data_IF_720745432711
#
_entry.id   IF_720745432711
#
_cell.length_a   1.000
_cell.length_b   1.000
_cell.length_c   1.000
_cell.angle_alpha   90.00
_cell.angle_beta   90.00
_cell.angle_gamma   90.00
#
_symmetry.space_group_name_H-M   'P 1'
#
loop_
_entity.id
_entity.type
_entity.pdbx_description
1 polymer ?
#
# COMPACT_ATOMS: atom_id res chain seq x y z
N UNK A 1 16.27 -19.11 -16.72
CA UNK A 1 16.28 -19.59 -15.50
C UNK A 1 14.40 -20.04 -15.70
N UNK A 2 14.80 -21.63 -14.91
CA UNK A 2 13.27 -22.90 -14.55
C UNK A 2 12.40 -21.90 -13.75
N UNK A 3 11.47 -22.57 -13.75
CA UNK A 3 10.30 -22.62 -12.99
C UNK A 3 9.94 -23.84 -12.59
N UNK A 4 10.12 -24.70 -11.62
CA UNK A 4 9.14 -25.94 -11.02
C UNK A 4 8.09 -25.74 -10.44
N UNK A 5 7.10 -26.24 -11.30
CA UNK A 5 5.63 -26.50 -10.36
C UNK A 5 5.67 -27.36 -9.13
N UNK A 6 5.10 -27.05 -8.44
CA UNK A 6 4.54 -28.10 -7.38
C UNK A 6 3.36 -28.08 -7.10
N UNK A 7 2.25 -27.24 -6.85
CA UNK A 7 0.68 -27.47 -7.68
C UNK A 7 0.36 -26.20 -7.97
N UNK A 8 -1.04 -26.21 -8.70
CA UNK A 8 -1.69 -25.42 -9.08
C UNK A 8 -1.13 -23.98 -8.97
N UNK A 9 -1.58 -23.62 -8.17
CA UNK A 9 -1.19 -22.44 -8.15
C UNK A 9 0.10 -21.91 -7.14
N UNK A 10 1.15 -22.99 -6.89
CA UNK A 10 2.47 -22.58 -6.78
C UNK A 10 3.38 -23.31 -7.44
N UNK A 11 4.77 -22.66 -7.24
CA UNK A 11 6.28 -23.75 -8.03
C UNK A 11 7.43 -22.95 -7.22
N UNK A 12 8.58 -23.38 -7.59
CA UNK A 12 9.44 -22.21 -7.12
C UNK A 12 10.55 -22.13 -8.21
N UNK A 13 11.26 -20.99 -8.01
CA UNK A 13 12.78 -20.76 -8.91
C UNK A 13 13.78 -21.03 -7.89
N UNK A 14 14.73 -22.27 -8.13
CA UNK A 14 15.66 -22.76 -7.24
C UNK A 14 17.08 -21.59 -7.99
N UNK A 15 17.47 -21.15 -6.19
CA UNK A 15 18.52 -20.04 -6.51
C UNK A 15 20.10 -21.28 -7.31
N UNK A 16 21.01 -20.36 -8.32
CA UNK A 16 22.06 -20.64 -8.42
C UNK A 16 23.04 -21.25 -6.93
N UNK A 17 24.04 -22.45 -7.61
CA UNK A 17 24.54 -22.97 -6.45
C UNK A 17 24.29 -23.42 -5.10
N UNK A 18 23.13 -24.00 -4.99
CA UNK A 18 22.22 -24.25 -3.77
C UNK A 18 22.09 -23.54 -2.36
N UNK A 19 22.18 -22.24 -2.70
CA UNK A 19 22.38 -21.06 -2.12
C UNK A 19 21.17 -20.78 -1.02
N UNK A 20 20.16 -21.71 -0.64
CA UNK A 20 19.24 -21.85 0.11
C UNK A 20 18.15 -21.80 -0.02
N UNK A 21 17.11 -21.47 1.09
CA UNK A 21 15.32 -21.53 0.42
C UNK A 21 15.14 -21.09 -1.16
N UNK A 22 14.66 -21.66 -1.86
CA UNK A 22 14.41 -21.26 -3.48
C UNK A 22 13.15 -19.87 -3.12
N UNK A 23 12.95 -19.06 -4.27
CA UNK A 23 12.08 -18.12 -4.41
C UNK A 23 10.26 -19.22 -4.29
N UNK A 24 9.61 -18.60 -3.66
CA UNK A 24 8.31 -19.34 -3.61
C UNK A 24 7.70 -18.36 -5.14
N UNK A 25 6.81 -18.82 -6.26
CA UNK A 25 6.33 -18.26 -7.49
C UNK A 25 5.01 -18.92 -7.69
N UNK A 26 4.43 -18.08 -7.35
CA UNK A 26 2.85 -17.96 -7.42
C UNK A 26 2.36 -17.42 -8.76
N UNK A 27 1.04 -18.17 -9.38
CA UNK A 27 0.47 -18.24 -10.56
C UNK A 27 0.14 -19.58 -10.92
N UNK A 28 -0.52 -19.84 -12.18
CA UNK A 28 -0.62 -21.11 -12.93
C UNK A 28 0.41 -21.29 -13.63
N UNK A 29 0.81 -22.37 -14.73
CA UNK A 29 1.30 -22.64 -15.66
C UNK A 29 1.42 -21.10 -16.50
N UNK A 30 0.26 -20.73 -17.10
CA UNK A 30 0.34 -19.13 -17.71
C UNK A 30 0.74 -18.16 -17.52
N UNK A 31 0.65 -17.96 -16.25
CA UNK A 31 1.22 -16.60 -15.71
C UNK A 31 2.81 -16.73 -14.92
N UNK A 32 3.11 -18.32 -14.61
CA UNK A 32 4.65 -18.31 -15.00
C UNK A 32 5.35 -18.59 -15.69
N UNK A 33 5.01 -19.00 -16.87
CA UNK A 33 5.98 -18.33 -18.01
C UNK A 33 5.95 -17.00 -18.75
N UNK A 34 4.86 -16.32 -18.11
CA UNK A 34 4.57 -14.59 -18.54
C UNK A 34 5.94 -13.78 -18.21
N UNK A 35 6.39 -14.56 -16.94
CA UNK A 35 7.51 -13.55 -16.23
C UNK A 35 8.46 -13.26 -16.91
N UNK A 36 9.21 -12.00 -17.55
CA UNK A 36 10.18 -12.08 -18.46
C UNK A 36 11.47 -12.25 -17.46
N UNK A 37 12.63 -12.35 -18.34
CA UNK A 37 13.91 -12.83 -17.90
C UNK A 37 14.55 -11.65 -16.61
N UNK A 38 14.33 -10.13 -16.94
CA UNK A 38 14.83 -9.34 -15.99
C UNK A 38 13.98 -9.62 -14.69
N UNK A 39 12.63 -9.71 -14.43
CA UNK A 39 12.24 -9.96 -13.54
C UNK A 39 12.49 -11.34 -12.71
N UNK A 40 12.55 -12.34 -13.19
CA UNK A 40 13.19 -13.29 -12.52
C UNK A 40 14.97 -12.91 -11.96
N UNK A 41 15.54 -12.34 -12.89
CA UNK A 41 16.97 -11.89 -12.25
C UNK A 41 17.02 -11.07 -11.16
N UNK A 42 15.85 -10.33 -10.74
CA UNK A 42 15.71 -9.33 -9.63
C UNK A 42 14.89 -10.09 -8.52
N UNK A 43 14.05 -10.65 -8.98
CA UNK A 43 13.90 -12.01 -7.74
C UNK A 43 15.01 -13.14 -7.33
N UNK A 44 16.05 -13.66 -8.28
CA UNK A 44 17.07 -13.56 -7.81
C UNK A 44 18.04 -12.94 -7.01
N UNK A 45 18.28 -11.65 -7.36
CA UNK A 45 18.66 -10.77 -6.80
C UNK A 45 18.59 -10.77 -5.61
N UNK A 46 17.71 -10.51 -5.51
CA UNK A 46 16.57 -9.93 -3.82
C UNK A 46 16.60 -10.97 -3.18
N UNK A 47 16.75 -12.06 -3.53
CA UNK A 47 17.04 -13.32 -2.40
C UNK A 47 18.12 -13.44 -2.74
N UNK A 48 18.83 -13.23 -3.01
CA UNK A 48 20.25 -13.16 -2.38
C UNK A 48 21.35 -12.36 -1.70
N UNK A 49 20.41 -11.29 -1.23
CA UNK A 49 21.05 -9.68 -0.75
C UNK A 49 21.10 -10.25 0.89
N UNK A 50 22.26 -9.62 1.14
CA UNK A 50 22.07 -10.16 2.75
C UNK A 50 20.96 -10.55 3.91
N UNK A 51 21.00 -10.93 4.15
CA UNK A 51 19.94 -11.46 5.41
C UNK A 51 18.42 -11.60 5.13
N UNK A 52 18.68 -11.47 3.52
CA UNK A 52 17.19 -11.82 3.11
C UNK A 52 16.60 -14.12 3.39
N UNK A 53 15.74 -13.78 3.80
CA UNK A 53 15.17 -15.20 4.04
C UNK A 53 14.73 -16.37 2.95
N UNK A 54 13.29 -15.25 2.52
CA UNK A 54 12.53 -15.29 1.39
C UNK A 54 12.34 -14.23 0.66
N UNK A 55 12.15 -15.03 -0.62
CA UNK A 55 11.40 -13.87 -1.77
C UNK A 55 10.00 -15.20 -1.94
N UNK A 56 9.19 -14.24 -2.46
CA UNK A 56 7.59 -14.16 -3.11
C UNK A 56 7.49 -13.82 -4.38
N UNK A 57 7.18 -14.05 -5.44
CA UNK A 57 7.13 -13.84 -6.58
C UNK A 57 5.47 -13.67 -7.10
N UNK A 58 4.48 -13.10 -7.24
CA UNK A 58 3.10 -12.93 -7.18
C UNK A 58 2.70 -12.98 -8.53
N UNK A 59 1.26 -13.41 -8.90
CA UNK A 59 0.97 -13.67 -10.09
C UNK A 59 1.34 -12.12 -11.04
N UNK A 60 1.27 -11.00 -10.57
CA UNK A 60 1.36 -9.71 -11.10
C UNK A 60 2.75 -9.06 -11.18
N UNK A 61 3.59 -9.82 -10.80
CA UNK A 61 5.16 -10.09 -10.88
C UNK A 61 5.72 -9.25 -12.39
N UNK A 62 6.54 -8.55 -12.20
CA UNK A 62 7.50 -7.33 -13.41
C UNK A 62 8.82 -6.78 -13.07
N UNK A 63 9.18 -6.50 -13.96
CA UNK A 63 9.98 -5.57 -13.85
C UNK A 63 10.38 -4.28 -12.95
N UNK A 64 11.20 -4.11 -11.68
CA UNK A 64 10.76 -3.17 -10.52
C UNK A 64 12.02 -2.43 -10.40
N UNK A 65 12.14 -1.21 -9.43
CA UNK A 65 12.90 -0.56 -9.27
C UNK A 65 14.29 -1.82 -8.01
N UNK A 66 15.34 -2.43 -8.38
CA UNK A 66 16.21 -3.06 -7.04
C UNK A 66 15.20 -4.14 -7.42
N UNK A 67 13.83 -4.42 -6.79
CA UNK A 67 13.20 -5.52 -6.36
C UNK A 67 11.98 -5.12 -7.46
N UNK A 68 11.58 -6.89 -8.05
CA UNK A 68 10.34 -6.67 -8.52
C UNK A 68 8.91 -5.91 -8.13
N UNK A 69 8.36 -5.34 -9.19
CA UNK A 69 6.95 -5.33 -8.49
C UNK A 69 6.12 -6.57 -7.82
N UNK A 70 5.12 -6.85 -7.45
CA UNK A 70 4.38 -8.04 -7.25
C UNK A 70 5.31 -8.93 -6.35
N UNK A 71 6.48 -8.55 -5.71
CA UNK A 71 7.42 -9.31 -4.93
C UNK A 71 6.93 -9.26 -2.81
N UNK A 72 7.41 -10.35 -2.30
CA UNK A 72 7.54 -10.10 -1.19
C UNK A 72 8.50 -10.49 -0.72
N UNK A 73 9.42 -9.60 0.12
CA UNK A 73 11.15 -10.33 0.25
C UNK A 73 11.02 -9.99 1.97
N UNK A 74 11.31 -10.86 2.62
CA UNK A 74 11.47 -11.14 4.33
C UNK A 74 13.10 -11.00 4.71
N UNK A 75 13.59 -9.87 5.59
CA UNK A 75 14.82 -10.16 6.01
C UNK A 75 14.58 -9.97 7.53
N UNK A 76 15.14 -10.75 7.83
CA UNK A 76 15.00 -10.67 9.77
C UNK A 76 16.67 -10.10 10.35
N UNK A 77 17.36 -9.28 9.71
CA UNK A 77 18.32 -8.62 9.68
C UNK A 77 18.90 -7.12 9.16
N UNK A 78 18.23 -7.24 7.78
CA UNK A 78 18.14 -6.28 7.42
C UNK A 78 17.12 -5.04 6.35
N UNK A 79 16.79 -4.00 6.54
CA UNK A 79 15.99 -2.79 6.04
C UNK A 79 15.99 -2.16 4.64
N UNK A 80 15.72 -2.53 3.93
CA UNK A 80 15.71 -1.99 2.44
C UNK A 80 14.66 -0.98 1.63
N UNK A 81 14.94 -0.14 1.21
CA UNK A 81 13.92 0.95 0.39
C UNK A 81 13.70 0.54 -1.24
N UNK A 82 14.41 -0.22 -1.50
CA UNK A 82 14.21 -0.46 -3.48
C UNK A 82 12.65 -1.58 -3.30
N UNK A 83 12.37 -2.75 -2.80
CA UNK A 83 11.62 -3.53 -2.36
C UNK A 83 10.41 -2.91 -1.18
N UNK A 84 10.38 -1.95 -1.27
CA UNK A 84 9.34 -0.81 -0.80
C UNK A 84 8.95 0.09 -1.69
N UNK A 85 9.56 0.84 -2.20
CA UNK A 85 9.37 1.72 -3.57
C UNK A 85 9.54 3.19 -3.57
N UNK A 86 9.36 4.06 -4.51
CA UNK A 86 9.52 5.27 -4.01
C UNK A 86 8.19 5.89 -3.63
N UNK A 87 7.04 5.22 -3.68
CA UNK A 87 5.36 5.79 -3.00
C UNK A 87 5.55 4.74 -2.07
N UNK A 88 5.38 5.26 -0.63
CA UNK A 88 5.50 4.67 0.54
C UNK A 88 4.29 4.60 1.01
N UNK A 89 3.38 3.41 1.31
CA UNK A 89 1.94 2.97 1.30
C UNK A 89 1.49 3.36 0.71
N UNK A 90 1.72 3.14 -0.74
CA UNK A 90 0.93 3.15 -2.04
C UNK A 90 -0.28 1.78 -1.79
N UNK A 91 -1.33 2.47 -1.60
CA UNK A 91 -2.76 1.56 -1.29
C UNK A 91 -3.63 1.56 -1.87
N UNK A 92 -4.79 1.00 -1.29
CA UNK A 92 -5.85 0.77 -1.71
C UNK A 92 -7.21 0.41 -0.60
N UNK A 93 -8.36 2.15 -0.76
CA UNK A 93 -9.16 1.76 0.08
C UNK A 93 -10.68 1.65 -0.76
N UNK A 94 -11.91 1.15 0.21
CA UNK A 94 -12.97 0.57 -0.22
C UNK A 94 -14.05 1.79 0.86
N UNK A 95 -14.95 2.71 0.36
CA UNK A 95 -15.97 2.76 0.36
C UNK A 95 -16.94 1.88 0.31
N UNK A 96 -17.88 2.13 1.27
CA UNK A 96 -19.85 1.61 0.79
C UNK A 96 -20.25 2.64 1.23
N UNK A 97 -21.23 2.97 0.14
CA UNK A 97 -22.26 3.83 0.54
C UNK A 97 -23.12 3.03 0.83
N UNK A 98 -24.86 3.55 1.37
CA UNK A 98 -25.48 3.06 1.56
C UNK A 98 -26.98 2.97 0.11
N UNK A 99 -25.96 4.13 -0.91
CA UNK A 99 -26.98 3.88 -2.23
C UNK A 99 -26.85 2.71 -2.68
N UNK A 100 -28.05 2.46 -3.64
CA UNK A 100 -28.92 1.26 -4.15
C UNK A 100 -28.12 1.93 -5.76
N UNK A 101 -28.31 0.15 -6.61
CA UNK A 101 -27.35 0.86 -7.65
C UNK A 101 -27.97 1.84 -8.93
N UNK A 102 -29.85 1.32 -8.39
CA UNK A 102 -30.54 2.34 -9.18
C UNK A 102 -30.28 4.07 -9.08
N UNK A 103 -30.30 4.24 -7.72
CA UNK A 103 -29.90 5.29 -7.47
C UNK A 103 -29.05 6.06 -8.49
N UNK A 104 -28.11 5.26 -9.05
CA UNK A 104 -27.02 5.91 -9.93
C UNK A 104 -27.43 5.34 -11.60
N UNK A 105 -28.20 4.91 -11.47
CA UNK A 105 -28.65 4.21 -13.09
C UNK A 105 -28.45 5.79 -14.11
N UNK A 106 -28.89 6.65 -13.91
CA UNK A 106 -29.04 7.82 -14.87
C UNK A 106 -27.86 8.07 -14.93
N UNK A 107 -27.43 8.89 -16.29
CA UNK A 107 -26.31 9.44 -16.39
C UNK A 107 -25.61 10.45 -15.90
N UNK A 108 -27.12 11.71 -15.92
CA UNK A 108 -26.86 12.60 -15.33
C UNK A 108 -26.02 12.62 -13.78
N UNK A 109 -27.62 12.09 -12.66
CA UNK A 109 -26.60 11.47 -11.48
C UNK A 109 -25.26 11.37 -11.41
N UNK A 110 -25.03 9.97 -11.94
CA UNK A 110 -23.31 9.37 -12.58
C UNK A 110 -22.25 10.77 -12.80
N UNK A 111 -22.68 11.72 -13.73
CA UNK A 111 -22.14 13.15 -13.89
C UNK A 111 -22.21 13.93 -13.30
N UNK A 112 -23.12 14.15 -12.27
CA UNK A 112 -23.12 14.93 -11.20
C UNK A 112 -22.18 14.71 -10.14
N UNK A 113 -22.36 13.13 -9.83
CA UNK A 113 -21.36 12.80 -8.71
C UNK A 113 -19.90 12.82 -8.84
N UNK A 114 -19.28 12.44 -9.65
CA UNK A 114 -18.09 12.61 -10.53
C UNK A 114 -17.66 14.21 -10.58
N UNK A 115 -18.41 15.03 -11.46
CA UNK A 115 -18.02 16.43 -10.97
C UNK A 115 -18.09 17.14 -9.43
N UNK A 116 -18.56 16.40 -8.35
CA UNK A 116 -18.75 16.78 -7.01
C UNK A 116 -17.80 16.20 -6.48
N UNK A 117 -17.43 14.97 -6.86
CA UNK A 117 -15.89 14.43 -6.64
C UNK A 117 -14.55 14.93 -7.42
N UNK A 118 -14.38 15.37 -8.49
CA UNK A 118 -13.44 16.21 -8.89
C UNK A 118 -13.48 18.00 -8.22
N UNK A 119 -14.40 18.02 -7.76
CA UNK A 119 -14.45 19.64 -7.21
C UNK A 119 -13.58 19.65 -5.94
N UNK A 120 -13.71 18.16 -5.11
CA UNK A 120 -13.23 17.80 -3.40
C UNK A 120 -11.67 17.15 -3.80
N UNK A 121 -11.56 16.59 -4.80
CA UNK A 121 -10.31 15.73 -4.93
C UNK A 121 -9.56 15.77 -5.95
N UNK A 122 -8.21 16.93 -5.96
CA UNK A 122 -7.31 16.79 -6.79
C UNK A 122 -6.70 15.65 -7.45
N UNK A 123 -6.59 15.79 -9.17
CA UNK A 123 -6.32 15.03 -10.05
C UNK A 123 -4.95 14.93 -10.85
N UNK A 124 -4.32 13.98 -11.56
CA UNK A 124 -3.82 14.55 -12.27
C UNK A 124 -2.08 14.60 -11.80
N UNK A 125 -0.76 14.94 -12.66
CA UNK A 125 0.23 15.63 -12.73
C UNK A 125 0.70 16.96 -12.21
N UNK A 126 1.28 17.86 -11.62
CA UNK A 126 2.03 18.94 -11.81
C UNK A 126 1.15 20.09 -11.02
N UNK A 127 0.77 21.43 -11.44
CA UNK A 127 0.37 22.84 -10.76
C UNK A 127 -1.07 22.19 -10.20
N UNK A 128 -2.25 21.09 -11.37
CA UNK A 128 -2.94 21.13 -10.89
C UNK A 128 -3.47 20.16 -9.85
N UNK A 129 -2.49 19.84 -8.65
CA UNK A 129 -2.58 18.66 -8.09
C UNK A 129 -2.87 19.04 -6.28
N UNK A 130 -2.83 20.50 -6.48
CA UNK A 130 -3.24 21.39 -5.07
C UNK A 130 -4.06 21.59 -4.32
N UNK A 131 -4.84 22.16 -5.01
CA UNK A 131 -6.23 22.44 -4.79
C UNK A 131 -7.14 22.62 -5.65
N UNK A 132 -8.27 21.78 -5.29
CA UNK A 132 -9.53 22.62 -6.08
C UNK A 132 -10.76 23.15 -5.17
N UNK A 133 -11.75 23.59 -5.84
CA UNK A 133 -12.87 24.80 -5.44
C UNK A 133 -13.11 24.11 -3.59
N UNK A 134 -13.71 23.11 -3.49
CA UNK A 134 -13.88 22.40 -2.31
C UNK A 134 -12.68 21.81 -1.54
N UNK A 135 -11.79 21.71 -2.35
CA UNK A 135 -10.64 20.91 -1.18
C UNK A 135 -10.61 21.30 0.24
N UNK A 136 -10.20 20.40 0.95
CA UNK A 136 -10.05 20.76 2.78
C UNK A 136 -8.56 21.43 2.48
N UNK A 137 -8.39 22.13 3.47
CA UNK A 137 -7.29 23.11 3.38
C UNK A 137 -5.87 21.95 4.31
N UNK A 138 -4.96 21.90 4.32
CA UNK A 138 -4.89 21.80 5.59
C UNK A 138 -2.68 22.46 5.43
N UNK A 139 -2.81 22.98 6.35
CA UNK A 139 -1.66 23.85 6.87
C UNK A 139 -0.98 22.43 7.96
N UNK A 140 0.37 23.56 8.08
CA UNK A 140 1.51 22.49 9.28
C UNK A 140 0.81 22.78 10.68
N UNK A 141 -0.38 23.22 11.13
CA UNK A 141 -0.92 22.87 11.95
C UNK A 141 -1.35 21.75 11.92
N UNK A 142 -1.97 20.97 11.11
CA UNK A 142 -2.49 19.63 10.67
C UNK A 142 -1.69 18.94 10.55
N UNK A 143 -1.24 19.51 9.35
CA UNK A 143 -0.06 18.61 8.38
C UNK A 143 1.22 17.88 9.22
N UNK A 144 1.28 18.49 10.15
CA UNK A 144 2.63 18.08 11.08
C UNK A 144 2.03 16.80 11.83
N UNK A 145 0.77 16.94 12.71
CA UNK A 145 0.36 15.81 13.73
C UNK A 145 0.00 14.57 12.40
N UNK A 146 -0.75 14.82 10.97
CA UNK A 146 -1.13 14.08 10.40
C UNK A 146 0.10 12.97 9.89
N UNK A 147 1.10 13.50 9.23
CA UNK A 147 2.72 12.67 8.96
C UNK A 147 3.21 11.90 10.29
N UNK A 148 3.08 12.75 11.58
CA UNK A 148 3.81 11.96 12.81
C UNK A 148 3.38 11.39 13.74
N UNK A 149 1.77 11.14 13.38
CA UNK A 149 0.91 10.47 13.73
C UNK A 149 -0.23 9.62 13.77
N UNK A 150 -0.37 10.02 12.09
CA UNK A 150 -0.80 9.37 11.01
C UNK A 150 -2.75 9.81 11.54
N UNK A 151 -3.71 8.82 11.14
CA UNK A 151 -4.72 8.78 11.28
C UNK A 151 -5.64 8.71 12.84
N UNK A 152 -4.63 9.37 14.03
CA UNK A 152 -5.35 9.56 15.57
C UNK A 152 -6.42 10.12 15.38
N UNK A 153 -7.57 9.79 16.45
CA UNK A 153 -8.80 10.51 16.66
C UNK A 153 -8.96 12.19 16.50
N UNK A 154 -7.83 12.81 16.65
CA UNK A 154 -7.60 14.22 16.86
C UNK A 154 -7.41 14.60 15.32
N UNK A 155 -6.24 14.19 14.70
CA UNK A 155 -6.36 14.22 13.44
C UNK A 155 -7.39 13.86 12.49
N UNK A 156 -8.15 12.98 12.65
CA UNK A 156 -9.10 12.42 11.93
C UNK A 156 -10.11 13.77 12.05
N UNK A 157 -10.66 14.03 13.45
CA UNK A 157 -11.93 15.07 14.01
C UNK A 157 -11.14 16.33 13.16
N UNK A 158 -9.56 16.88 13.69
CA UNK A 158 -9.30 17.95 12.59
C UNK A 158 -9.93 18.10 10.89
N UNK A 159 -9.99 16.67 10.65
CA UNK A 159 -9.35 16.67 8.92
C UNK A 159 -11.09 16.47 8.63
N UNK A 160 -12.24 16.50 9.57
CA UNK A 160 -13.78 15.96 9.50
C UNK A 160 -13.51 14.77 8.73
N UNK A 161 -12.47 14.01 8.96
CA UNK A 161 -12.96 12.19 9.12
C UNK A 161 -13.24 11.49 10.20
N UNK A 162 -14.35 10.60 10.07
CA UNK A 162 -14.83 9.65 10.47
C UNK A 162 -13.69 8.91 11.50
N UNK A 163 -13.46 9.04 13.09
CA UNK A 163 -12.73 9.03 13.75
C UNK A 163 -12.79 6.67 13.40
N UNK A 164 -13.97 6.50 13.64
CA UNK A 164 -13.95 5.21 14.04
C UNK A 164 -13.38 4.16 12.52
N UNK A 165 -13.08 4.93 11.12
CA UNK A 165 -12.46 4.74 10.01
C UNK A 165 -11.31 3.94 10.45
N UNK A 166 -10.49 4.33 11.61
CA UNK A 166 -9.20 3.88 11.87
C UNK A 166 -9.27 2.64 12.02
N UNK A 167 -10.00 2.11 12.82
CA UNK A 167 -10.53 0.56 13.04
C UNK A 167 -10.74 -0.23 12.08
N UNK A 168 -10.63 0.32 10.63
CA UNK A 168 -11.33 -0.45 9.35
C UNK A 168 -9.77 -0.26 8.41
N UNK A 169 -8.79 0.30 8.87
CA UNK A 169 -7.31 0.40 8.59
C UNK A 169 -6.22 -1.00 9.29
N UNK A 170 -5.08 -1.78 7.74
CA UNK A 170 -4.31 -2.93 8.31
C UNK A 170 -3.39 -2.13 9.49
N UNK A 171 -3.08 -0.73 9.39
CA UNK A 171 -2.80 -0.26 10.42
C UNK A 171 -3.05 1.71 10.59
N UNK A 172 -3.89 1.95 10.68
CA UNK A 172 -4.18 3.47 11.14
C UNK A 172 -2.95 4.58 11.40
N UNK A 173 -2.07 4.23 12.13
CA UNK A 173 -0.82 5.08 12.79
C UNK A 173 0.68 4.12 12.71
N UNK A 174 1.64 4.84 12.44
CA UNK A 174 3.08 4.49 12.30
C UNK A 174 3.85 5.07 13.10
N UNK A 175 4.59 4.42 14.34
CA UNK A 175 5.38 5.22 15.07
C UNK A 175 6.90 5.15 14.20
N UNK A 176 7.93 6.06 14.89
CA UNK A 176 9.58 5.44 15.09
C UNK A 176 10.21 4.25 14.98
N UNK A 177 11.28 4.15 14.79
CA UNK A 177 11.85 3.11 15.25
C UNK A 177 12.65 2.64 16.79
N UNK A 178 12.14 3.74 17.45
CA UNK A 178 11.71 3.50 18.88
C UNK A 178 10.24 2.93 19.43
N UNK A 179 9.67 2.99 18.86
CA UNK A 179 7.46 2.91 19.16
C UNK A 179 7.06 4.57 19.34
N UNK A 180 8.12 5.46 19.03
CA UNK A 180 7.34 6.71 19.40
C UNK A 180 6.91 7.60 18.40
N UNK A 181 6.38 8.35 19.00
CA UNK A 181 5.54 9.78 17.92
C UNK A 181 6.98 10.54 17.83
N UNK A 182 7.70 10.79 18.81
CA UNK A 182 8.68 11.59 19.07
C UNK A 182 9.70 11.40 18.09
N UNK A 183 9.60 10.56 18.06
CA UNK A 183 11.24 9.98 16.95
C UNK A 183 11.10 10.70 15.64
N UNK A 184 9.74 10.21 15.28
CA UNK A 184 9.19 10.29 14.19
C UNK A 184 8.91 12.59 14.17
N UNK A 185 8.69 13.06 14.92
CA UNK A 185 8.66 14.39 15.37
C UNK A 185 10.61 15.45 15.15
N UNK A 186 10.51 14.38 15.96
CA UNK A 186 12.46 14.71 15.39
C UNK A 186 12.97 14.57 14.41
N UNK A 187 12.77 13.29 13.56
CA UNK A 187 13.22 13.17 12.36
C UNK A 187 12.75 14.30 11.48
N UNK A 188 11.64 14.54 11.26
CA UNK A 188 10.67 15.32 10.75
C UNK A 188 11.30 17.02 10.54
N UNK A 189 11.71 17.17 12.16
CA UNK A 189 12.34 18.49 11.82
C UNK A 189 13.57 18.85 12.06
N UNK A 190 14.93 17.62 12.13
CA UNK A 190 15.40 17.36 11.35
C UNK A 190 15.29 17.09 9.61
N UNK A 191 14.71 16.77 8.96
CA UNK A 191 14.53 16.84 7.57
C UNK A 191 14.32 17.95 7.01
N UNK A 192 13.42 19.18 7.71
CA UNK A 192 13.12 20.78 7.61
C UNK A 192 14.48 21.26 7.78
N UNK A 193 15.28 20.88 8.90
CA UNK A 193 16.34 21.95 8.94
C UNK A 193 17.35 21.39 8.13
N UNK A 194 17.23 20.49 7.50
CA UNK A 194 18.55 19.95 6.40
C UNK A 194 18.19 20.39 5.08
N UNK A 195 17.10 21.04 4.79
CA UNK A 195 16.31 21.29 3.42
C UNK A 195 15.82 20.76 2.55
N UNK A 196 15.85 19.26 3.17
CA UNK A 196 15.55 18.07 2.45
C UNK A 196 13.77 18.35 1.75
N UNK A 197 12.90 18.86 2.29
CA UNK A 197 11.97 18.91 2.13
C UNK A 197 11.57 20.35 1.72
N UNK A 198 12.51 21.18 0.95
CA UNK A 198 12.22 23.07 0.96
C UNK A 198 10.48 23.60 1.01
N UNK A 199 9.78 22.79 0.64
CA UNK A 199 8.22 23.05 -0.20
C UNK A 199 7.28 22.42 1.08
N UNK A 200 7.56 22.02 2.09
CA UNK A 200 6.72 21.00 3.39
C UNK A 200 5.14 21.56 2.99
N UNK A 201 5.56 23.10 3.17
CA UNK A 201 3.89 23.18 3.42
C UNK A 201 2.73 22.61 1.94
N UNK A 202 3.79 22.81 0.99
CA UNK A 202 3.02 22.57 -0.61
C UNK A 202 2.63 20.77 -0.48
N UNK A 203 3.55 20.37 -0.05
CA UNK A 203 3.62 18.51 0.47
C UNK A 203 2.63 18.52 1.02
N UNK A 204 2.34 18.74 2.62
CA UNK A 204 1.24 18.40 3.20
C UNK A 204 0.04 18.73 2.55
N UNK A 205 0.00 19.71 1.86
CA UNK A 205 -0.91 20.35 1.47
C UNK A 205 -1.39 19.54 -0.22
N UNK A 206 -0.66 18.38 -0.22
CA UNK A 206 -1.07 17.33 -1.10
C UNK A 206 -2.39 16.50 -0.42
N UNK A 207 -2.52 16.34 0.80
CA UNK A 207 -3.62 15.71 1.66
C UNK A 207 -5.04 16.01 0.85
N UNK A 208 -5.52 14.52 1.03
CA UNK A 208 -6.79 14.61 0.17
C UNK A 208 -7.11 14.61 -1.30
N UNK A 209 -5.73 13.96 -1.90
CA UNK A 209 -5.47 14.27 -3.68
C UNK A 209 -4.87 12.96 -3.94
N UNK A 210 -5.06 12.19 -5.65
CA UNK A 210 -4.68 11.11 -6.03
C UNK A 210 -3.56 11.38 -6.31
N UNK A 211 -3.60 12.74 -7.28
CA UNK A 211 -2.52 13.26 -8.27
C UNK A 211 -1.89 12.32 -9.32
N UNK A 212 -1.41 11.61 -10.38
CA UNK A 212 -0.95 11.36 -11.58
C UNK A 212 -0.05 9.71 -11.06
N UNK A 213 -0.08 9.26 -11.92
CA UNK A 213 0.36 7.77 -12.68
C UNK A 213 -1.09 6.62 -12.71
N UNK A 214 -1.06 5.66 -11.84
CA UNK A 214 -1.84 4.28 -11.94
C UNK A 214 -2.92 4.71 -10.71
N UNK A 215 -3.00 6.04 -10.11
CA UNK A 215 -3.99 6.49 -8.98
C UNK A 215 -5.03 7.16 -9.73
N UNK A 216 -6.21 6.09 -9.10
CA UNK A 216 -7.63 6.05 -9.24
C UNK A 216 -8.63 6.29 -8.41
N UNK A 217 -9.95 6.29 -9.08
CA UNK A 217 -11.14 6.76 -7.42
C UNK A 217 -12.29 6.12 -8.77
N UNK A 218 -12.91 4.69 -8.32
CA UNK A 218 -14.02 4.22 -9.53
C UNK A 218 -14.90 3.81 -8.18
N UNK A 219 -16.05 3.90 -8.92
CA UNK A 219 -17.11 3.70 -8.87
C UNK A 219 -17.78 2.40 -8.92
N UNK A 220 -18.32 1.47 -8.20
CA UNK A 220 -18.43 0.02 -8.81
C UNK A 220 -19.72 -0.30 -8.11
N UNK A 221 -20.77 -1.17 -8.54
CA UNK A 221 -21.56 -1.78 -7.53
C UNK A 221 -21.02 -3.12 -6.59
N UNK A 222 -21.25 -3.58 -5.61
CA UNK A 222 -21.21 -4.23 -4.84
C UNK A 222 -21.86 -5.68 -5.17
N UNK A 223 -21.42 -6.83 -5.60
CA UNK A 223 -21.84 -7.99 -6.13
C UNK A 223 -21.62 -9.38 -4.73
N UNK A 224 -22.31 -9.40 -4.19
CA UNK A 224 -21.98 -10.87 -3.48
C UNK A 224 -22.91 -11.81 -3.99
N UNK A 225 -21.42 -13.44 -3.65
CA UNK A 225 -22.19 -14.42 -4.43
C UNK A 225 -23.09 -15.15 -3.22
N UNK A 226 -23.82 -16.14 -3.91
CA UNK A 226 -25.01 -16.69 -3.29
C UNK A 226 -24.47 -17.68 -2.13
N UNK A 227 -23.09 -18.11 -2.21
CA UNK A 227 -22.77 -18.85 -1.46
C UNK A 227 -22.69 -18.60 0.19
N UNK A 228 -22.78 -19.42 1.61
CA UNK A 228 -23.02 -19.11 2.75
C UNK A 228 -21.53 -18.38 3.10
N UNK A 229 -20.51 -19.07 3.38
CA UNK A 229 -19.49 -18.30 3.77
C UNK A 229 -19.16 -16.94 3.10
N UNK A 230 -19.04 -16.93 1.66
CA UNK A 230 -18.71 -15.36 1.40
C UNK A 230 -20.02 -14.40 1.82
N UNK A 231 -20.98 -14.55 2.14
CA UNK A 231 -22.22 -14.11 2.68
C UNK A 231 -21.70 -13.31 4.08
N UNK A 232 -21.39 -14.18 4.91
CA UNK A 232 -20.94 -13.73 5.98
C UNK A 232 -19.73 -13.21 6.40
N UNK A 233 -18.98 -13.68 5.36
CA UNK A 233 -17.60 -12.68 5.54
C UNK A 233 -17.59 -11.17 5.05
N UNK A 234 -18.59 -11.12 3.79
CA UNK A 234 -19.21 -9.66 3.56
C UNK A 234 -19.31 -9.09 4.65
N UNK A 235 -20.64 -9.87 5.33
CA UNK A 235 -21.11 -9.17 6.30
C UNK A 235 -20.46 -8.34 7.90
N UNK A 236 -19.41 -9.42 7.94
CA UNK A 236 -18.58 -8.83 8.63
C UNK A 236 -17.59 -7.99 8.89
N UNK A 237 -17.35 -7.48 7.06
CA UNK A 237 -16.87 -6.04 6.34
C UNK A 237 -17.96 -5.09 6.27
N UNK A 238 -18.98 -5.51 6.31
CA UNK A 238 -19.84 -4.10 6.40
C UNK A 238 -20.57 -4.49 4.72
N UNK A 239 -20.05 -5.21 3.91
CA UNK A 239 -20.81 -5.37 2.66
C UNK A 239 -21.99 -5.56 2.49
N UNK A 240 -22.51 -5.42 1.49
CA UNK A 240 -24.14 -5.25 1.31
C UNK A 240 -24.14 -5.21 -0.27
N UNK A 241 -24.97 -6.30 -0.63
CA UNK A 241 -25.43 -6.18 -2.52
C UNK A 241 -26.25 -5.51 -2.86
N UNK A 242 -25.84 -5.11 -4.22
CA UNK A 242 -26.64 -4.43 -5.13
C UNK A 242 -25.85 -2.56 -4.68
N UNK A 243 -25.58 -2.59 -3.92
CA UNK A 243 -24.75 -1.00 -3.19
C UNK A 243 -23.77 -0.76 -3.64
N UNK A 244 -23.61 0.80 -4.00
CA UNK A 244 -22.07 1.36 -4.22
C UNK A 244 -21.40 1.41 -3.18
N UNK A 245 -19.75 1.19 -3.99
CA UNK A 245 -18.82 0.97 -3.54
C UNK A 245 -17.95 1.85 -4.37
N UNK A 246 -17.02 2.62 -3.68
CA UNK A 246 -15.99 3.47 -4.25
C UNK A 246 -14.84 3.23 -3.85
N UNK A 247 -13.93 2.45 -5.10
CA UNK A 247 -12.39 2.22 -4.49
C UNK A 247 -11.35 3.05 -5.07
N UNK A 248 -10.84 3.57 -4.13
CA UNK A 248 -9.30 4.92 -4.15
C UNK A 248 -8.22 3.85 -4.08
N UNK A 249 -7.66 4.62 -5.08
CA UNK A 249 -5.85 3.46 -5.45
C UNK A 249 -4.81 5.28 -4.94
N UNK A 250 -4.39 4.92 -4.17
CA UNK A 250 -3.21 6.34 -3.93
C UNK A 250 -2.03 5.69 -3.27
N UNK A 251 -1.60 7.05 -2.78
CA UNK A 251 -0.28 6.91 -1.82
C UNK A 251 0.21 8.19 -1.27
N UNK A 252 1.63 8.37 -0.93
CA UNK A 252 1.84 9.08 0.23
C UNK A 252 2.29 10.45 -0.87
N UNK A 253 2.18 10.39 -2.14
CA UNK A 253 2.33 11.51 -3.32
C UNK A 253 3.80 12.08 -3.44
N UNK A 254 3.82 13.37 -3.30
CA UNK A 254 5.23 14.19 -3.71
C UNK A 254 6.21 13.93 -2.41
N UNK A 255 5.22 13.96 -1.17
CA UNK A 255 6.13 13.74 -0.09
C UNK A 255 6.72 12.70 0.31
N UNK A 256 5.95 10.92 0.43
CA UNK A 256 7.11 10.21 0.44
C UNK A 256 8.16 9.65 -0.54
N UNK A 257 7.46 10.48 -1.85
CA UNK A 257 8.61 10.28 -2.88
C UNK A 257 10.09 10.82 -2.69
N UNK A 258 9.54 11.88 -2.04
CA UNK A 258 11.04 12.94 -1.61
C UNK A 258 11.63 11.98 -0.35
N UNK A 259 10.98 11.52 0.64
CA UNK A 259 11.48 10.46 2.03
C UNK A 259 12.17 9.58 1.05
N UNK A 260 11.72 8.43 0.08
CA UNK A 260 12.43 7.66 -0.32
C UNK A 260 13.79 7.83 -0.78
N UNK A 261 13.73 8.99 -1.86
CA UNK A 261 14.85 9.28 -2.48
C UNK A 261 15.85 9.84 -1.63
N UNK A 262 15.51 10.70 -0.43
CA UNK A 262 16.30 10.52 0.01
C UNK A 262 17.02 9.98 0.56
N UNK A 263 16.60 8.90 0.96
CA UNK A 263 16.87 7.13 1.53
C UNK A 263 17.89 6.61 0.25
N UNK A 264 17.43 6.76 -0.80
CA UNK A 264 18.27 5.85 -1.61
C UNK A 264 19.70 6.47 -1.90
N UNK A 265 19.70 7.67 -2.19
CA UNK A 265 20.97 8.84 -1.97
C UNK A 265 21.69 8.87 -0.76
N UNK A 266 21.19 8.67 0.40
CA UNK A 266 21.79 8.85 1.75
C UNK A 266 22.52 7.09 1.73
N UNK A 267 21.94 5.88 0.94
CA UNK A 267 22.16 4.63 1.34
C UNK A 267 23.16 4.57 0.19
N UNK A 268 22.93 5.03 -1.05
CA UNK A 268 23.93 4.72 -2.08
C UNK A 268 25.38 5.62 -1.71
N UNK A 269 25.39 6.44 -1.00
CA UNK A 269 26.85 7.27 -0.17
C UNK A 269 27.59 6.18 0.56
N UNK A 270 26.30 5.70 1.95
CA UNK A 270 27.16 5.37 2.54
C UNK A 270 27.96 4.13 1.97
N UNK A 271 27.48 2.95 1.15
CA UNK A 271 27.91 1.79 0.68
C UNK A 271 29.58 2.41 -0.17
N UNK A 272 29.38 3.66 -0.58
CA UNK A 272 30.55 4.18 -1.45
C UNK A 272 31.87 4.42 -0.50
N UNK A 273 31.32 5.04 0.91
CA UNK A 273 32.19 5.72 2.16
C UNK A 273 32.54 4.63 2.74
N UNK A 274 31.42 2.94 2.75
CA UNK A 274 32.33 2.02 3.35
C UNK A 274 33.01 1.31 2.27
N UNK A 275 32.87 1.22 1.49
CA UNK A 275 33.81 0.18 0.36
C UNK A 275 32.57 -1.28 0.42
N UNK A 276 31.26 -0.54 0.69
CA UNK A 276 30.53 -2.03 0.81
C UNK A 276 30.32 -1.83 -0.98
N UNK A 277 30.22 -3.37 -1.82
CA UNK A 277 29.85 -3.74 -3.04
C UNK A 277 28.50 -3.54 -2.61
N UNK A 278 27.45 -3.25 -4.09
CA UNK A 278 26.02 -3.34 -3.98
C UNK A 278 25.67 -4.55 -4.25
N UNK A 279 24.54 -5.13 -3.62
CA UNK A 279 24.05 -6.31 -3.84
C UNK A 279 23.85 -6.90 -5.47
N UNK A 280 24.30 -7.83 -6.21
CA UNK A 280 24.17 -8.21 -7.49
C UNK A 280 24.37 -6.95 -8.44
N UNK A 281 25.20 -6.21 -7.82
CA UNK A 281 25.99 -4.54 -8.74
C UNK A 281 24.88 -3.59 -9.24
N UNK A 282 23.34 -4.06 -8.21
CA UNK A 282 22.24 -2.90 -8.12
C UNK A 282 22.10 -1.83 -7.33
N UNK A 283 22.42 -0.74 -7.64
CA UNK A 283 22.47 0.34 -7.03
C UNK A 283 21.72 0.75 -6.17
N UNK A 284 20.50 0.20 -6.45
CA UNK A 284 18.59 -0.12 -6.22
C UNK A 284 18.55 -0.86 -5.54
N UNK A 285 19.37 -1.74 -5.27
CA UNK A 285 19.02 -2.78 -3.69
C UNK A 285 20.22 -2.39 -2.64
N UNK A 286 20.19 -1.41 -2.69
CA UNK A 286 20.89 -0.74 -1.07
C UNK A 286 20.14 -0.84 -0.07
N UNK A 287 20.58 -1.43 1.10
CA UNK A 287 20.16 -1.73 2.19
C UNK A 287 20.39 -1.19 3.63
N UNK A 288 20.25 -1.19 5.01
CA UNK A 288 21.03 -0.91 6.05
C UNK A 288 20.27 -1.84 7.03
N UNK A 289 21.42 -2.61 7.84
CA UNK A 289 21.67 -3.58 9.01
C UNK A 289 20.68 -2.99 10.06
N UNK A 290 19.81 -3.81 10.50
CA UNK A 290 19.24 -3.26 11.82
C UNK A 290 19.68 -2.67 12.76
N UNK A 291 18.93 -1.86 13.85
CA UNK A 291 19.55 -1.52 14.85
C UNK A 291 21.30 -0.58 14.46
N UNK A 292 21.37 -0.30 13.09
CA UNK A 292 22.26 0.93 13.06
C UNK A 292 21.71 2.28 12.45
N UNK A 293 22.23 3.60 12.84
CA UNK A 293 21.24 4.52 12.47
C UNK A 293 20.53 4.72 11.21
N UNK A 294 21.17 4.04 9.94
CA UNK A 294 20.92 4.25 8.59
C UNK A 294 19.62 3.53 8.88
N UNK A 295 19.72 2.37 9.20
CA UNK A 295 18.09 1.62 9.21
C UNK A 295 17.11 2.25 9.88
N UNK A 296 17.72 2.96 10.98
CA UNK A 296 16.30 3.86 11.78
C UNK A 296 15.65 5.38 11.54
N UNK A 297 16.93 5.86 10.45
CA UNK A 297 16.34 6.98 9.60
C UNK A 297 15.60 6.59 8.45
N UNK A 298 15.60 5.16 8.06
CA UNK A 298 15.00 4.78 6.77
C UNK A 298 13.37 4.27 7.70
N UNK A 299 13.58 3.83 8.67
CA UNK A 299 12.08 3.19 9.07
C UNK A 299 11.01 4.96 9.51
N UNK A 300 12.31 5.41 10.17
CA UNK A 300 11.39 6.89 10.62
C UNK A 300 10.61 7.34 9.27
N UNK A 301 11.61 7.76 7.85
CA UNK A 301 10.96 8.42 6.53
C UNK A 301 10.33 6.98 5.80
N UNK A 302 9.67 5.67 6.49
CA UNK A 302 9.21 5.67 5.90
C UNK A 302 7.77 5.18 6.74
N UNK A 303 7.61 5.57 8.05
CA UNK A 303 6.97 5.39 8.84
C UNK A 303 6.10 7.34 8.28
N UNK A 304 6.60 8.25 8.07
CA UNK A 304 6.22 9.34 8.04
C UNK A 304 5.59 9.45 6.74
N UNK A 305 6.16 8.53 5.62
CA UNK A 305 5.33 8.51 4.50
C UNK A 305 4.07 7.73 5.05
N UNK A 306 4.41 6.62 5.38
CA UNK A 306 2.97 5.97 5.80
C UNK A 306 1.66 6.33 6.32
N UNK A 307 1.91 7.24 7.35
CA UNK A 307 1.11 8.05 7.88
C UNK A 307 0.74 9.02 6.67
N UNK A 308 1.14 10.34 6.31
CA UNK A 308 0.77 10.38 5.31
C UNK A 308 -0.27 9.81 4.48
N UNK A 309 0.23 8.57 3.81
CA UNK A 309 -0.46 7.61 2.47
C UNK A 309 -2.01 7.43 3.39
N UNK A 310 -2.19 7.44 4.64
CA UNK A 310 -3.09 6.77 5.66
C UNK A 310 -4.36 7.96 5.35
N UNK A 311 -3.78 8.97 5.92
CA UNK A 311 -4.69 10.03 6.05
C UNK A 311 -5.17 10.05 4.84
N UNK A 312 -4.21 9.97 4.16
CA UNK A 312 -4.83 11.56 2.31
C UNK A 312 -5.88 10.19 2.36
N UNK A 313 -5.90 8.58 2.21
CA UNK A 313 -6.81 7.86 2.00
C UNK A 313 -8.05 8.29 2.60
N UNK A 314 -7.64 8.24 3.88
CA UNK A 314 -9.08 8.50 4.56
C UNK A 314 -9.94 10.23 4.60
N UNK A 315 -9.04 10.87 4.26
CA UNK A 315 -10.04 12.21 3.52
C UNK A 315 -10.41 12.35 2.27
N UNK A 316 -9.42 11.58 1.22
CA UNK A 316 -10.54 11.59 0.32
C UNK A 316 -12.04 10.87 0.47
N UNK A 317 -11.71 9.37 0.97
CA UNK A 317 -13.22 8.59 1.54
C UNK A 317 -14.06 9.85 2.52
N UNK A 318 -13.55 10.39 3.03
CA UNK A 318 -14.75 11.61 3.63
C UNK A 318 -15.25 12.94 2.26
N UNK A 319 -13.89 13.08 1.76
CA UNK A 319 -14.15 13.89 1.07
C UNK A 319 -15.17 12.96 -0.32
N UNK A 320 -15.24 11.75 -0.56
CA UNK A 320 -16.03 11.12 -1.29
C UNK A 320 -17.22 11.23 -0.99
N UNK A 321 -17.84 10.83 0.21
CA UNK A 321 -18.66 10.82 1.33
C UNK A 321 -19.33 12.10 0.82
N UNK A 322 -19.06 12.79 1.05
CA UNK A 322 -19.37 14.29 1.26
C UNK A 322 -20.23 14.83 -0.35
N UNK A 323 -19.11 14.39 -1.49
CA UNK A 323 -19.52 14.56 -2.46
C UNK A 323 -20.99 13.59 -2.93
N UNK A 324 -20.92 12.61 -2.68
CA UNK A 324 -22.30 11.81 -2.86
C UNK A 324 -23.84 12.75 -1.55
N UNK A 325 -22.91 13.37 -0.65
CA UNK A 325 -23.75 13.40 0.20
C UNK A 325 -24.44 15.21 -0.61
N UNK A 326 -24.03 15.75 -1.49
CA UNK A 326 -24.25 16.88 -1.93
C UNK A 326 -25.29 16.82 -3.24
N UNK A 327 -25.50 15.24 -3.98
CA UNK A 327 -25.63 14.94 -4.65
C UNK A 327 -27.06 14.26 -4.57
N UNK A 328 -26.84 13.39 -3.59
CA UNK A 328 -27.88 12.19 -3.21
C UNK A 328 -28.23 13.17 -1.76
N UNK A 329 -28.46 13.72 -0.99
CA UNK A 329 -28.83 14.31 0.42
C UNK A 329 -29.30 12.78 1.41
N UNK A 330 -28.73 12.51 2.37
CA UNK A 330 -28.75 11.93 3.28
C UNK A 330 -28.11 10.93 3.16
N UNK A 331 -27.26 10.14 2.15
CA UNK A 331 -26.04 9.84 1.75
C UNK A 331 -25.22 9.04 3.22
N UNK A 332 -25.33 7.76 3.64
CA UNK A 332 -24.28 7.26 4.34
C UNK A 332 -23.05 6.49 3.88
N UNK A 333 -21.78 6.54 4.49
CA UNK A 333 -20.88 5.66 4.51
C UNK A 333 -19.96 5.20 5.08
N UNK A 334 -19.46 3.54 4.72
CA UNK A 334 -18.68 3.20 5.95
C UNK A 334 -17.25 2.83 4.78
N UNK A 335 -16.49 2.80 5.93
CA UNK A 335 -14.97 2.36 5.18
C UNK A 335 -15.18 1.14 5.22
N UNK A 336 -15.11 0.03 4.61
CA UNK A 336 -14.79 -1.39 4.48
C UNK A 336 -13.29 -1.41 4.83
N UNK A 337 -12.07 -1.29 4.61
CA UNK A 337 -11.02 -1.61 4.52
C UNK A 337 -10.38 -0.78 4.02
N UNK A 338 -9.18 -0.13 4.56
CA UNK A 338 -7.75 0.37 3.88
C UNK A 338 -6.50 -0.47 3.92
N UNK A 339 -6.01 -0.88 2.90
CA UNK A 339 -4.73 -2.04 2.99
C UNK A 339 -3.63 -1.43 1.85
N UNK A 340 -2.21 -1.40 2.18
CA UNK A 340 -1.22 -1.04 1.11
C UNK A 340 -0.44 -2.05 0.38
N UNK A 341 -0.33 -2.20 -0.40
CA UNK A 341 0.86 -3.06 -1.69
C UNK A 341 2.26 -2.04 -1.48
N UNK A 342 2.45 -1.47 -1.21
CA UNK A 342 4.44 -0.96 -0.95
C UNK A 342 4.77 -0.11 0.34
N UNK A 343 5.32 -1.40 1.42
CA UNK A 343 5.50 -0.92 2.47
C UNK A 343 6.31 -2.31 3.46
N UNK A 344 7.34 -2.15 4.10
CA UNK A 344 7.96 -2.89 5.12
C UNK A 344 7.20 -2.70 6.67
N UNK A 345 7.11 -4.20 6.69
CA UNK A 345 6.37 -4.54 8.39
C UNK A 345 7.21 -5.31 9.35
N UNK A 346 7.02 -5.22 10.55
CA UNK A 346 7.95 -6.40 11.15
C UNK A 346 6.74 -6.76 11.55
N UNK A 347 7.03 -8.74 11.24
CA UNK A 347 6.32 -9.88 11.17
C UNK A 347 6.31 -10.58 11.68
N UNK A 348 6.05 -11.80 12.17
CA UNK A 348 6.36 -13.59 12.70
C UNK A 348 6.44 -14.08 11.27
N UNK A 349 6.95 -14.24 10.66
CA UNK A 349 7.68 -15.59 9.18
C UNK A 349 8.44 -16.70 9.85
N UNK A 350 7.65 -17.84 9.48
CA UNK A 350 8.58 -18.88 9.99
C UNK A 350 9.00 -18.89 11.48
N UNK A 351 8.08 -18.79 12.59
CA UNK A 351 8.52 -18.75 13.76
C UNK A 351 9.15 -17.37 14.36
N UNK A 352 9.71 -16.57 13.22
CA UNK A 352 10.68 -15.61 13.42
C UNK A 352 10.53 -14.42 13.09
N UNK A 353 10.67 -13.09 13.84
CA UNK A 353 10.28 -12.10 13.97
C UNK A 353 11.43 -11.48 12.46
N UNK A 354 10.98 -10.56 11.62
CA UNK A 354 11.27 -10.54 10.78
C UNK A 354 10.81 -9.03 9.90
N UNK A 355 10.98 -8.50 9.09
CA UNK A 355 10.68 -7.12 8.22
C UNK A 355 9.94 -7.79 6.98
N UNK A 356 9.14 -7.92 6.79
CA UNK A 356 8.28 -8.19 5.28
C UNK A 356 7.96 -6.69 4.41
N UNK A 357 8.81 -7.43 3.67
CA UNK A 357 8.73 -5.92 2.45
C UNK A 357 8.03 -6.16 1.60
N UNK A 358 7.24 -5.39 1.14
CA UNK A 358 5.91 -5.81 0.17
C UNK A 358 6.37 -4.55 -1.12
N UNK A 359 6.09 -5.21 -2.18
CA UNK A 359 6.30 -4.04 -3.39
C UNK A 359 5.19 -4.35 -4.69
N UNK A 360 4.15 -3.80 -4.67
CA UNK A 360 2.94 -4.11 -5.37
C UNK A 360 2.60 -5.70 -5.02
N UNK A 361 2.84 -5.93 -3.47
CA UNK A 361 2.14 -6.82 -2.79
C UNK A 361 1.53 -6.73 -1.20
N UNK A 362 0.81 -7.24 -1.41
CA UNK A 362 -0.72 -6.54 -0.36
C UNK A 362 -0.62 -7.88 1.11
N UNK A 363 -0.86 -7.50 2.23
CA UNK A 363 -0.49 -8.38 3.43
C UNK A 363 -1.89 -8.91 3.42
N UNK A 364 -2.03 -10.12 3.69
CA UNK A 364 -2.96 -11.85 3.38
C UNK A 364 -3.24 -12.48 4.58
N UNK A 365 -3.66 -11.82 6.24
CA UNK A 365 -3.75 -12.20 6.81
C UNK A 365 -5.25 -13.35 7.26
N UNK A 366 -4.96 -14.52 7.52
CA UNK A 366 -6.43 -15.47 7.76
C UNK A 366 -6.99 -15.50 8.90
N UNK A 367 -8.11 -16.10 9.12
CA UNK A 367 -9.04 -15.51 10.42
C UNK A 367 -8.35 -16.50 11.18
N UNK A 368 -8.50 -16.14 12.39
CA UNK A 368 -7.55 -16.88 14.03
C UNK A 368 -6.50 -16.61 14.01
N UNK A 369 -5.71 -15.83 13.00
CA UNK A 369 -4.46 -15.14 13.27
C UNK A 369 -4.35 -14.25 14.56
N UNK A 370 -3.20 -14.67 14.95
CA UNK A 370 -2.84 -13.70 16.54
C UNK A 370 -2.93 -11.95 16.44
N UNK A 371 -2.63 -11.62 15.18
CA UNK A 371 -2.16 -9.88 15.03
C UNK A 371 -3.78 -9.85 14.26
N UNK A 372 -4.71 -10.16 14.13
CA UNK A 372 -6.46 -10.13 13.72
C UNK A 372 -6.79 -9.68 15.52
N UNK A 373 -6.12 -10.34 16.66
CA UNK A 373 -7.03 -10.44 17.91
C UNK A 373 -7.40 -9.02 18.60
N UNK A 374 -8.50 -9.21 18.99
CA UNK A 374 -9.45 -7.70 19.15
C UNK A 374 -10.06 -6.91 17.84
N UNK A 375 -9.82 -7.30 16.68
CA UNK A 375 -9.94 -6.20 15.60
C UNK A 375 -11.73 -7.43 15.18
N UNK A 376 -12.03 -6.82 14.10
CA UNK A 376 -13.74 -6.76 13.35
C UNK A 376 -13.52 -8.07 12.52
N UNK A 377 -12.15 -8.37 12.54
CA UNK A 377 -11.56 -9.23 11.08
C UNK A 377 -11.17 -10.59 11.86
N UNK A 378 -10.90 -10.95 13.22
CA UNK A 378 -10.60 -12.35 14.06
C UNK A 378 -11.18 -13.46 13.48
N UNK A 379 -12.19 -13.53 13.52
CA UNK A 379 -12.97 -14.64 12.91
C UNK A 379 -12.81 -14.88 11.28
N UNK A 380 -12.40 -13.81 10.72
CA UNK A 380 -13.17 -14.27 9.15
C UNK A 380 -11.37 -13.71 8.23
N UNK A 381 -10.59 -13.19 8.85
CA UNK A 381 -9.33 -12.33 8.18
C UNK A 381 -10.00 -11.82 7.85
N UNK A 382 -8.52 -10.35 7.23
CA UNK A 382 -9.13 -8.62 7.07
C UNK A 382 -9.32 -8.80 5.33
N UNK A 383 -10.02 -8.15 5.10
CA UNK A 383 -10.46 -7.77 3.63
C UNK A 383 -8.71 -7.64 2.80
N UNK A 384 -9.11 -8.14 1.09
CA UNK A 384 -7.61 -7.68 0.53
C UNK A 384 -8.48 -7.25 -0.79
N UNK A 385 -8.02 -5.75 -0.70
CA UNK A 385 -8.57 -4.78 -1.98
C UNK A 385 -7.90 -5.39 -3.40
N UNK A 386 -8.66 -5.93 -4.01
CA UNK A 386 -7.44 -6.34 -5.61
C UNK A 386 -8.36 -5.65 -6.73
N UNK A 387 -7.61 -4.53 -7.35
CA UNK A 387 -8.17 -3.84 -8.39
C UNK A 387 -7.78 -4.71 -9.28
N UNK A 388 -9.03 -5.06 -10.78
CA UNK A 388 -8.42 -5.63 -11.77
C UNK A 388 -7.81 -4.62 -12.85
N UNK A 389 -9.34 -4.18 -13.73
CA UNK A 389 -8.83 -2.95 -15.15
C UNK A 389 -10.60 -2.58 -14.92
N UNK A 390 -10.60 -1.22 -15.21
CA UNK A 390 -12.31 -0.60 -15.50
C UNK A 390 -12.82 -0.78 -16.20
N UNK A 391 -12.71 -2.35 -16.56
CA UNK A 391 -13.91 -2.91 -17.62
C UNK A 391 -14.20 -4.28 -16.50
N UNK A 392 -12.94 -5.24 -16.34
CA UNK A 392 -13.34 -6.26 -15.52
C UNK A 392 -13.75 -6.44 -14.09
N UNK A 393 -13.90 -4.75 -13.59
CA UNK A 393 -13.72 -4.21 -12.00
C UNK A 393 -12.68 -4.67 -10.86
N UNK A 394 -13.25 -4.47 -10.05
CA UNK A 394 -12.39 -4.84 -8.48
C UNK A 394 -12.95 -6.52 -7.80
N UNK A 395 -12.08 -7.39 -7.28
CA UNK A 395 -12.67 -8.12 -6.38
C UNK A 395 -12.11 -7.80 -4.63
N UNK A 396 -12.95 -8.24 -3.76
CA UNK A 396 -12.41 -8.00 -2.39
C UNK A 396 -12.35 -9.54 -2.11
N UNK A 397 -11.32 -10.09 -1.21
CA UNK A 397 -10.66 -11.09 -1.10
C UNK A 397 -10.73 -11.38 0.24
N UNK A 398 -10.08 -12.40 0.96
CA UNK A 398 -9.90 -12.92 2.37
C UNK A 398 -8.93 -14.28 2.81
N UNK A 399 -8.13 -13.90 2.75
CA UNK A 399 -6.63 -14.76 3.12
C UNK A 399 -7.40 -16.57 4.09
N UNK A 400 -7.40 -17.19 3.21
CA UNK A 400 -7.55 -18.89 4.13
C UNK A 400 -6.10 -19.53 4.26
N UNK A 401 -6.46 -20.52 5.51
CA UNK A 401 -5.42 -21.07 6.20
C UNK A 401 -4.23 -21.12 4.94
N UNK A 402 -3.53 -21.27 5.07
CA UNK A 402 -2.12 -21.94 4.08
C UNK A 402 -1.48 -20.20 3.33
N UNK A 403 -1.68 -19.15 4.06
CA UNK A 403 -1.29 -17.74 3.08
C UNK A 403 0.30 -17.81 3.99
N UNK A 404 0.66 -18.52 5.04
CA UNK A 404 2.02 -18.44 5.31
C UNK A 404 3.18 -19.01 4.65
N UNK A 405 2.48 -19.72 3.83
CA UNK A 405 2.98 -20.33 2.30
C UNK A 405 3.92 -19.10 1.60
N UNK A 406 3.08 -18.16 1.53
CA UNK A 406 3.50 -16.71 1.11
C UNK A 406 4.04 -15.47 1.72
N UNK A 407 4.88 -15.82 2.64
CA UNK A 407 4.81 -14.94 4.21
C UNK A 407 3.54 -14.06 4.19
N UNK A 408 2.17 -14.34 4.10
CA UNK A 408 0.75 -13.89 4.38
C UNK A 408 1.19 -12.53 3.38
N UNK A 409 1.07 -12.99 2.33
CA UNK A 409 0.84 -12.13 1.27
C UNK A 409 0.49 -12.43 -0.06
N UNK A 410 -0.55 -11.55 -1.08
CA UNK A 410 -0.60 -12.01 -2.21
C UNK A 410 -0.74 -10.68 -2.93
N UNK A 411 -0.56 -10.54 -4.48
CA UNK A 411 -0.76 -9.80 -5.44
C UNK A 411 -1.52 -8.07 -4.91
N UNK A 412 -1.40 -7.27 -5.71
CA UNK A 412 -2.03 -6.06 -5.02
C UNK A 412 -3.13 -6.03 -6.67
N UNK A 413 -3.24 -6.37 -7.60
CA UNK A 413 -3.84 -6.16 -8.75
C UNK A 413 -3.60 -6.96 -9.56
N UNK A 414 -4.27 -6.82 -10.91
CA UNK A 414 -4.02 -8.11 -11.98
C UNK A 414 -2.95 -7.86 -12.95
N UNK A 415 -1.93 -6.72 -12.45
CA UNK A 415 -0.50 -6.82 -12.98
C UNK A 415 -0.55 -5.57 -14.52
N UNK A 416 0.99 -5.77 -14.45
CA UNK A 416 1.04 -5.04 -16.13
C UNK A 416 2.03 -5.32 -16.83
N UNK A 417 1.36 -6.05 -18.14
CA UNK A 417 1.80 -6.45 -19.30
C UNK A 417 2.94 -5.57 -20.18
N UNK A 418 2.45 -4.05 -20.16
CA UNK A 418 2.67 -3.45 -21.74
C UNK A 418 3.34 -1.66 -20.52
N UNK A 419 4.39 -1.83 -21.61
CA UNK A 419 4.98 -0.26 -20.58
C UNK A 419 4.48 0.85 -20.95
N UNK A 420 4.50 1.98 -20.38
CA UNK A 420 3.95 3.57 -20.45
C UNK A 420 4.23 4.54 -21.93
N UNK A 421 5.26 4.14 -22.32
CA UNK A 421 5.66 4.64 -23.57
C UNK A 421 5.05 3.68 -24.88
N UNK A 422 4.22 3.78 -25.43
CA UNK A 422 4.09 3.60 -27.25
C UNK A 422 5.53 4.44 -28.00
#
# INVERSE_FOLDING_TARGET
>A
MTIHKTDEALGFLPLPGDNGKPITVVGTDAIRDSFDQICLDQAVNSRMAPGVTDVILNPDGHAGYGAPVGCVMVSPTHIYPGPVGVDIKCSMSLLQLDIPEDAIADKATRRALINAIIERTPTGAGRGQRSVKKARHVDELIGIPAVTEGATARVCQALGIPPEWAFRCEDSTHTGHDGTYDALRTRLDWILAQGRIRNFTDKIGQLGSYGGGNHFGECEITRITDRPWPRDTAKSFGLQDGKVSFLSHCGSRGFGNLLAQGQFRDLENKFRTWGTPFPAGDKQLVYAPLGTPEADAYLDDMALGANFATVNHLLINALVLEAFQEVLPGAKGQLVYFISHNIAREEIVDGRKSWVHRKGATRAIPAGHFSLAGTPFASTGHPILLPGNPRDGSVVMVAKAGAERTAYSVNHGAGRRMGRKH
#
